data_IF_694444614476
#
_entry.id   IF_694444614476
#
_cell.length_a   1.000
_cell.length_b   1.000
_cell.length_c   1.000
_cell.angle_alpha   90.00
_cell.angle_beta   90.00
_cell.angle_gamma   90.00
#
_symmetry.space_group_name_H-M   'P 1'
#
loop_
_entity.id
_entity.type
_entity.pdbx_description
1 polymer ?
#
# COMPACT_ATOMS: atom_id res chain seq x y z
N UNK A 1 16.45 7.75 16.38
CA UNK A 1 15.81 7.38 15.43
C UNK A 1 14.35 8.18 15.88
N UNK A 2 14.38 9.36 17.27
CA UNK A 2 13.85 9.66 17.94
C UNK A 2 13.21 11.52 17.78
N UNK A 3 13.17 11.19 16.57
CA UNK A 3 11.38 12.00 16.31
C UNK A 3 11.79 12.16 14.77
N UNK A 4 10.43 12.54 14.12
CA UNK A 4 9.97 12.50 12.64
C UNK A 4 11.05 12.61 11.70
N UNK A 5 12.01 13.73 11.41
CA UNK A 5 12.80 13.89 10.65
C UNK A 5 13.47 13.19 10.43
N UNK A 6 14.80 12.29 11.90
CA UNK A 6 15.10 11.96 12.02
C UNK A 6 14.78 10.43 11.72
N UNK A 7 13.52 9.71 12.01
CA UNK A 7 12.83 8.52 11.07
C UNK A 7 13.21 8.85 9.39
N UNK A 8 12.62 10.00 8.83
CA UNK A 8 12.78 9.98 7.85
C UNK A 8 14.05 10.18 6.56
N UNK A 9 15.29 10.82 7.47
CA UNK A 9 16.38 10.86 7.00
C UNK A 9 16.90 9.51 7.19
N UNK A 10 16.61 8.55 8.20
CA UNK A 10 17.05 6.90 7.92
C UNK A 10 16.78 6.52 6.88
N UNK A 11 15.40 6.68 6.59
CA UNK A 11 14.45 6.04 5.08
C UNK A 11 15.56 6.26 3.90
N UNK A 12 15.29 8.03 4.08
CA UNK A 12 17.01 8.04 2.88
C UNK A 12 18.06 7.84 2.93
N UNK A 13 18.53 7.69 4.00
CA UNK A 13 20.24 7.35 3.94
C UNK A 13 19.93 5.74 3.37
N UNK A 14 19.35 4.58 3.98
CA UNK A 14 19.05 3.78 3.33
C UNK A 14 18.81 3.13 1.85
N UNK A 15 17.60 4.08 1.48
CA UNK A 15 17.46 4.32 0.08
C UNK A 15 18.40 4.75 -1.02
N UNK A 16 19.29 5.82 -0.48
CA UNK A 16 20.33 6.27 -1.10
C UNK A 16 21.73 5.28 -1.07
N UNK A 17 21.93 4.76 0.01
CA UNK A 17 23.00 3.49 0.15
C UNK A 17 22.62 2.08 -0.78
N UNK A 18 21.09 2.18 -0.88
CA UNK A 18 20.70 1.17 -1.70
C UNK A 18 20.91 1.80 -3.39
N UNK A 19 21.58 2.89 -3.48
CA UNK A 19 21.26 3.41 -4.65
C UNK A 19 19.89 3.53 -5.68
N UNK A 20 18.84 3.45 -5.15
CA UNK A 20 17.73 3.74 -5.43
C UNK A 20 17.35 5.08 -5.36
N UNK A 21 17.51 6.16 -4.29
CA UNK A 21 17.75 7.65 -4.71
C UNK A 21 19.11 7.79 -4.85
N UNK A 22 19.32 8.22 -5.94
CA UNK A 22 20.72 9.02 -6.45
C UNK A 22 20.05 10.37 -7.33
N UNK A 23 21.24 11.44 -7.33
CA UNK A 23 20.92 12.48 -8.33
C UNK A 23 20.16 11.78 -10.12
N UNK A 24 20.17 12.97 -10.99
CA UNK A 24 19.13 13.13 -12.29
C UNK A 24 18.46 11.96 -12.25
N UNK A 25 17.78 11.33 -11.56
CA UNK A 25 16.68 10.56 -11.45
C UNK A 25 15.34 11.56 -12.20
N UNK A 26 14.55 10.94 -13.33
CA UNK A 26 13.60 11.61 -13.62
C UNK A 26 12.10 11.21 -12.80
N UNK A 27 11.26 11.79 -12.54
CA UNK A 27 9.77 11.45 -12.32
C UNK A 27 9.26 10.40 -13.55
N UNK A 28 9.25 8.75 -12.67
CA UNK A 28 8.77 8.16 -13.25
C UNK A 28 8.52 6.54 -12.53
N UNK A 29 8.83 6.75 -11.66
CA UNK A 29 8.03 5.79 -10.77
C UNK A 29 7.08 5.34 -10.46
N UNK A 30 6.01 4.27 -10.29
CA UNK A 30 4.94 4.15 -9.94
C UNK A 30 5.14 2.96 -9.00
N UNK A 31 4.40 2.88 -7.91
CA UNK A 31 4.40 1.99 -6.68
C UNK A 31 3.12 1.41 -6.90
N UNK A 32 2.78 -0.42 -7.32
CA UNK A 32 1.92 -0.97 -7.63
C UNK A 32 1.84 -1.75 -6.51
N UNK A 33 0.50 -1.66 -5.80
CA UNK A 33 0.24 -2.46 -4.18
C UNK A 33 -0.76 -3.18 -4.88
N UNK A 34 -1.31 -4.74 -4.01
CA UNK A 34 -1.84 -5.72 -4.36
C UNK A 34 -1.69 -6.64 -3.70
N UNK A 35 -2.99 -7.44 -3.79
CA UNK A 35 -2.74 -8.92 -3.00
C UNK A 35 -1.54 -9.90 -3.28
N UNK A 36 -1.51 -10.34 -1.88
CA UNK A 36 -0.17 -12.08 -2.73
C UNK A 36 -1.24 -12.93 -3.23
N UNK A 37 -2.10 -12.90 -2.73
CA UNK A 37 -3.33 -13.91 -3.25
C UNK A 37 -4.45 -13.72 -4.64
N UNK A 38 -4.06 -13.53 -5.60
CA UNK A 38 -5.59 -12.71 -5.98
C UNK A 38 -6.06 -14.17 -7.71
N UNK A 39 -6.76 -13.88 -8.02
CA UNK A 39 -7.50 -14.61 -8.99
C UNK A 39 -6.52 -14.59 -10.44
N UNK A 40 -7.27 -15.89 -11.70
CA UNK A 40 -6.11 -15.41 -12.73
C UNK A 40 -6.58 -13.89 -13.32
N UNK A 41 -7.68 -13.86 -13.39
CA UNK A 41 -8.47 -12.52 -14.02
C UNK A 41 -7.52 -11.26 -13.72
N UNK A 42 -7.30 -11.24 -12.50
CA UNK A 42 -7.05 -10.33 -11.53
C UNK A 42 -5.40 -9.96 -11.93
N UNK A 43 -4.93 -11.29 -11.57
CA UNK A 43 -3.21 -11.13 -12.27
C UNK A 43 -3.18 -11.28 -13.57
N UNK A 44 -3.80 -11.24 -14.87
CA UNK A 44 -3.71 -10.91 -15.91
C UNK A 44 -3.82 -9.47 -16.34
N UNK A 45 -4.90 -8.55 -15.52
CA UNK A 45 -5.13 -7.42 -15.50
C UNK A 45 -4.06 -6.23 -14.85
N UNK A 46 -3.47 -6.54 -13.91
CA UNK A 46 -2.09 -6.27 -13.14
C UNK A 46 -1.22 -6.29 -14.69
N UNK A 47 -0.49 -7.48 -14.92
CA UNK A 47 0.20 -7.82 -16.09
C UNK A 47 0.10 -6.81 -17.42
N UNK A 48 -1.54 -6.54 -17.61
CA UNK A 48 -1.38 -5.70 -18.90
C UNK A 48 -1.77 -3.79 -18.28
N UNK A 49 -1.41 -3.82 -17.24
CA UNK A 49 -1.47 -2.47 -17.11
C UNK A 49 0.29 -2.52 -16.65
N UNK A 50 1.09 -3.22 -15.74
CA UNK A 50 2.22 -3.02 -16.06
C UNK A 50 2.74 -2.77 -17.29
N UNK A 51 1.85 -3.58 -18.55
CA UNK A 51 2.51 -3.24 -19.84
C UNK A 51 2.37 -2.21 -20.16
N UNK A 52 1.18 -1.87 -19.89
CA UNK A 52 0.70 -0.29 -20.19
C UNK A 52 1.74 0.96 -19.70
N UNK A 53 2.07 0.87 -18.55
CA UNK A 53 2.77 1.35 -18.04
C UNK A 53 4.52 1.34 -18.34
N UNK A 54 4.94 0.35 -18.60
CA UNK A 54 5.93 -0.23 -19.48
C UNK A 54 6.11 0.78 -20.40
N UNK A 55 5.42 0.91 -21.52
CA UNK A 55 4.82 1.35 -22.74
C UNK A 55 4.59 2.79 -22.81
N UNK A 56 5.07 3.49 -21.88
CA UNK A 56 5.12 5.09 -21.07
C UNK A 56 6.26 5.30 -20.41
N UNK A 57 6.87 4.29 -20.32
CA UNK A 57 8.45 4.44 -19.86
C UNK A 57 8.45 4.46 -18.26
N UNK A 58 7.43 4.31 -17.44
CA UNK A 58 7.21 4.09 -15.99
C UNK A 58 7.64 3.00 -15.22
N UNK A 59 9.06 3.21 -14.79
CA UNK A 59 9.16 2.33 -13.35
C UNK A 59 8.40 1.60 -12.54
N UNK A 60 8.80 0.71 -11.84
CA UNK A 60 7.59 -0.19 -11.05
C UNK A 60 8.29 -0.23 -9.87
N UNK A 61 7.70 0.10 -8.55
CA UNK A 61 8.08 -0.73 -7.29
C UNK A 61 6.97 -1.09 -6.50
N UNK A 62 7.39 -2.11 -6.09
CA UNK A 62 6.40 -3.06 -5.47
C UNK A 62 7.33 -3.83 -3.95
N UNK A 63 5.99 -4.71 -3.03
CA UNK A 63 6.13 -5.53 -2.24
C UNK A 63 6.89 -6.23 -2.03
N UNK A 64 7.40 -6.84 -3.61
CA UNK A 64 8.35 -7.44 -3.50
C UNK A 64 7.49 -9.47 -4.20
N UNK A 65 6.21 -9.91 -2.93
CA UNK A 65 5.89 -11.05 -2.92
C UNK A 65 5.25 -11.27 -4.71
N UNK A 66 4.34 -12.54 -4.77
CA UNK A 66 3.71 -12.91 -5.58
C UNK A 66 2.03 -12.15 -6.17
N UNK A 67 1.66 -12.48 -6.71
CA UNK A 67 -0.20 -12.05 -7.41
C UNK A 67 0.29 -10.85 -7.90
N UNK A 68 -0.39 -9.90 -7.39
CA UNK A 68 -0.25 -8.13 -7.66
C UNK A 68 1.16 -7.44 -7.50
N UNK A 69 2.06 -8.06 -6.85
CA UNK A 69 3.30 -7.06 -6.48
C UNK A 69 4.48 -8.06 -7.07
N UNK A 70 4.50 -9.03 -8.09
CA UNK A 70 4.62 -9.21 -9.18
C UNK A 70 4.23 -9.06 -10.74
N UNK A 71 2.95 -9.31 -11.01
CA UNK A 71 2.38 -8.77 -12.27
C UNK A 71 2.70 -8.33 -13.10
N UNK A 72 2.88 -6.24 -12.33
CA UNK A 72 3.29 -5.29 -13.03
C UNK A 72 4.43 -5.16 -13.43
N UNK A 73 5.35 -5.71 -12.75
CA UNK A 73 7.02 -5.83 -13.17
C UNK A 73 6.86 -6.67 -14.71
N UNK A 74 5.97 -7.95 -14.67
CA UNK A 74 6.18 -9.07 -15.80
C UNK A 74 6.12 -8.57 -17.35
N UNK A 75 4.78 -7.56 -16.86
CA UNK A 75 4.31 -6.39 -18.12
C UNK A 75 5.34 -5.30 -18.65
N UNK A 76 5.44 -4.75 -17.82
CA UNK A 76 6.65 -3.40 -17.73
C UNK A 76 7.90 -4.54 -18.73
N UNK A 77 8.34 -5.07 -18.18
CA UNK A 77 9.58 -5.86 -19.06
C UNK A 77 9.07 -5.90 -20.70
N UNK A 78 8.09 -6.73 -20.72
CA UNK A 78 7.16 -5.93 -22.50
C UNK A 78 7.68 -4.98 -22.69
N UNK A 79 6.62 -4.14 -21.82
CA UNK A 79 6.46 -2.83 -22.59
C UNK A 79 7.74 -1.83 -22.73
N UNK A 80 8.53 -1.98 -21.42
CA UNK A 80 9.69 -1.29 -21.66
C UNK A 80 10.58 -1.89 -22.97
N UNK A 81 10.73 -3.67 -22.97
CA UNK A 81 11.35 -3.50 -24.21
C UNK A 81 11.13 -3.40 -25.93
N UNK A 82 9.63 -3.12 -25.77
CA UNK A 82 9.06 -2.53 -26.77
C UNK A 82 9.75 -0.70 -27.16
N UNK A 83 9.50 -0.45 -26.29
CA UNK A 83 9.87 1.39 -26.38
C UNK A 83 11.80 1.22 -26.76
N UNK A 84 12.39 -0.02 -26.65
CA UNK A 84 13.70 -0.27 -26.66
C UNK A 84 14.82 0.96 -25.59
N UNK A 85 13.73 1.24 -23.98
CA UNK A 85 14.22 1.50 -23.12
C UNK A 85 15.31 0.79 -22.31
N UNK A 86 16.68 1.34 -22.34
CA UNK A 86 17.81 0.99 -21.60
C UNK A 86 17.50 0.80 -20.01
N UNK A 87 17.29 1.97 -19.54
CA UNK A 87 16.73 1.76 -17.77
C UNK A 87 15.98 1.50 -17.58
N UNK A 88 15.55 0.32 -17.03
CA UNK A 88 14.49 -0.37 -16.07
C UNK A 88 14.48 -0.86 -14.83
N UNK A 89 13.89 0.15 -14.01
CA UNK A 89 13.91 -0.14 -12.70
C UNK A 89 12.50 -0.58 -11.72
N UNK A 90 13.14 -1.62 -11.08
CA UNK A 90 11.83 -3.07 -10.60
C UNK A 90 12.41 -3.16 -9.58
N UNK A 91 11.57 -2.24 -8.62
CA UNK A 91 12.40 -1.34 -6.99
C UNK A 91 11.52 -2.95 -6.26
N UNK A 92 12.18 -3.32 -5.54
CA UNK A 92 11.43 -4.74 -4.18
C UNK A 92 12.20 -3.64 -3.21
N UNK A 93 10.78 -3.70 -2.40
CA UNK A 93 10.69 -2.55 -1.03
C UNK A 93 10.20 -4.13 -0.37
N UNK A 94 11.01 -4.16 0.75
CA UNK A 94 10.53 -5.81 1.75
C UNK A 94 11.01 -4.82 3.23
N UNK A 95 10.63 -5.70 4.08
CA UNK A 95 11.28 -5.95 5.65
C UNK A 95 11.50 -7.49 6.10
N UNK A 96 12.31 -7.28 7.25
CA UNK A 96 12.62 -9.05 8.02
C UNK A 96 11.36 -9.54 8.53
N UNK A 97 10.33 -8.98 8.55
CA UNK A 97 9.37 -9.54 9.28
C UNK A 97 8.35 -10.53 7.87
N UNK A 98 8.46 -9.98 6.67
CA UNK A 98 7.50 -10.25 5.61
C UNK A 98 8.38 -10.99 4.46
N UNK A 99 9.86 -10.35 4.57
CA UNK A 99 10.05 -11.19 3.52
C UNK A 99 10.22 -12.76 3.11
N UNK A 100 10.24 -13.71 4.03
CA UNK A 100 9.75 -14.96 3.95
C UNK A 100 8.41 -14.99 3.38
N UNK A 101 7.32 -14.75 4.14
CA UNK A 101 6.10 -14.73 3.36
C UNK A 101 6.06 -14.38 1.75
N UNK A 102 6.86 -13.04 1.61
CA UNK A 102 6.43 -12.21 0.38
C UNK A 102 7.83 -12.15 -0.18
N UNK A 103 8.67 -13.54 -0.79
CA UNK A 103 9.74 -13.63 -0.83
C UNK A 103 10.29 -12.22 -2.62
N UNK A 104 11.27 -12.13 -2.73
CA UNK A 104 11.57 -10.57 -4.09
C UNK A 104 11.33 -12.39 -5.09
N UNK A 105 10.59 -11.62 -6.36
CA UNK A 105 11.12 -12.30 -7.03
C UNK A 105 11.93 -11.71 -7.75
N UNK A 106 12.14 -12.72 -8.94
CA UNK A 106 13.38 -12.94 -9.42
C UNK A 106 13.63 -11.87 -10.90
N UNK A 107 12.49 -10.51 -10.89
CA UNK A 107 12.54 -9.68 -12.19
C UNK A 107 12.72 -8.69 -11.35
N UNK A 108 12.67 -8.52 -9.89
CA UNK A 108 13.22 -7.07 -8.96
C UNK A 108 14.78 -6.87 -9.50
N UNK A 109 15.01 -5.85 -10.10
CA UNK A 109 16.41 -5.57 -10.41
C UNK A 109 17.05 -5.12 -8.99
N UNK A 110 16.07 -3.97 -8.38
CA UNK A 110 16.82 -3.11 -7.67
C UNK A 110 16.39 -3.41 -5.90
N UNK A 111 16.64 -4.19 -4.92
CA UNK A 111 15.90 -4.34 -3.96
C UNK A 111 16.49 -3.79 -2.62
N UNK A 112 15.53 -3.35 -2.15
CA UNK A 112 16.03 -2.76 -0.68
C UNK A 112 14.87 -3.62 0.62
N UNK A 113 15.92 -4.06 1.70
CA UNK A 113 15.13 -4.07 2.85
C UNK A 113 15.27 -2.97 3.83
N UNK A 114 13.94 -2.48 4.25
CA UNK A 114 13.68 -1.76 5.28
C UNK A 114 13.97 -2.28 6.81
N UNK A 115 14.10 -2.00 7.64
CA UNK A 115 13.87 -2.23 9.17
C UNK A 115 12.96 -2.52 9.85
N UNK A 116 11.74 -1.90 9.12
CA UNK A 116 10.32 -2.53 9.62
C UNK A 116 9.55 -2.32 8.64
N UNK A 117 7.91 -2.42 8.93
CA UNK A 117 6.64 -2.11 8.27
C UNK A 117 6.84 -0.29 7.95
N UNK A 118 6.68 0.27 9.11
CA UNK A 118 6.65 1.73 9.01
C UNK A 118 7.55 2.63 7.88
N UNK A 119 8.67 1.89 8.17
CA UNK A 119 9.95 2.50 7.30
C UNK A 119 9.82 1.74 6.01
N UNK A 120 9.14 1.13 5.45
CA UNK A 120 8.89 0.38 4.21
C UNK A 120 7.67 1.02 3.92
N UNK A 121 7.00 1.51 4.49
CA UNK A 121 5.73 2.36 3.75
C UNK A 121 5.40 3.86 3.90
N UNK A 122 6.76 4.21 4.55
CA UNK A 122 7.02 5.59 3.86
C UNK A 122 8.10 5.65 3.10
N UNK A 123 9.33 4.53 2.74
CA UNK A 123 10.31 4.61 1.10
C UNK A 123 8.66 4.43 0.54
N UNK A 124 8.26 3.53 0.35
CA UNK A 124 6.56 3.65 -0.51
C UNK A 124 6.63 5.19 -0.81
N UNK A 125 5.78 5.55 -0.02
CA UNK A 125 5.24 6.99 -0.55
C UNK A 125 6.24 8.14 -0.48
N UNK A 126 7.25 8.28 -0.38
CA UNK A 126 8.47 8.69 -0.33
C UNK A 126 8.95 8.90 -1.90
N UNK A 127 9.35 7.84 -2.59
CA UNK A 127 10.07 6.90 -3.96
C UNK A 127 8.18 7.30 -4.74
N UNK A 128 7.37 6.58 -4.42
CA UNK A 128 5.81 7.43 -5.20
C UNK A 128 5.72 8.81 -6.10
N UNK A 129 5.69 8.40 -7.29
CA UNK A 129 5.16 9.79 -8.37
C UNK A 129 3.44 9.14 -8.77
N UNK A 130 3.21 8.19 -8.52
CA UNK A 130 1.67 7.85 -8.25
C UNK A 130 1.63 6.42 -7.70
N UNK A 131 0.60 5.83 -7.18
CA UNK A 131 0.66 4.26 -6.71
C UNK A 131 -0.92 4.32 -7.45
N UNK A 132 -0.76 3.05 -7.77
CA UNK A 132 -1.94 2.10 -8.42
C UNK A 132 -2.10 0.76 -7.39
N UNK A 133 -3.10 0.59 -6.84
CA UNK A 133 -3.81 -0.33 -6.10
C UNK A 133 -4.67 -1.11 -7.09
N UNK A 134 -4.27 -2.39 -6.81
CA UNK A 134 -4.86 -3.78 -7.21
C UNK A 134 -5.89 -4.26 -5.92
N UNK A 135 -6.71 -4.67 -6.17
CA UNK A 135 -7.52 -5.98 -5.83
C UNK A 135 -6.47 -6.35 -4.72
N UNK A 136 -6.88 -6.91 -3.39
CA UNK A 136 -5.84 -7.41 -2.08
C UNK A 136 -6.23 -7.84 -0.91
N UNK A 137 -5.85 -8.16 -0.08
CA UNK A 137 -6.12 -8.65 0.88
C UNK A 137 -6.04 -7.61 2.14
N UNK A 138 -5.81 -7.54 3.62
CA UNK A 138 -5.58 -7.35 4.67
C UNK A 138 -4.14 -6.24 4.92
N UNK A 139 -2.97 -6.68 4.00
CA UNK A 139 -1.87 -5.59 3.53
C UNK A 139 -2.05 -4.96 2.94
N UNK A 140 -2.96 -4.61 1.51
CA UNK A 140 -3.32 -3.74 0.50
C UNK A 140 -4.40 -2.61 1.29
N UNK A 141 -5.05 -3.36 2.19
CA UNK A 141 -5.99 -2.16 3.04
C UNK A 141 -5.09 -1.53 3.82
N UNK A 142 -3.82 -2.36 5.10
CA UNK A 142 -2.87 -1.39 5.31
C UNK A 142 -2.57 -0.22 4.56
N UNK A 143 -2.06 -0.78 3.76
CA UNK A 143 -1.27 0.56 2.44
C UNK A 143 -2.25 1.67 1.88
N UNK A 144 -3.31 1.21 1.67
CA UNK A 144 -4.61 1.93 1.15
C UNK A 144 -4.68 3.21 2.86
N UNK A 145 -5.13 2.95 3.50
CA UNK A 145 -5.58 3.44 5.25
C UNK A 145 -4.00 4.72 5.36
N UNK A 146 -3.01 3.73 5.18
CA UNK A 146 -1.36 4.68 5.44
C UNK A 146 -1.83 5.52 4.51
N UNK A 147 -1.61 5.48 2.98
CA UNK A 147 -1.57 6.64 2.20
C UNK A 147 -2.73 7.98 2.27
N UNK A 148 -3.97 7.10 2.86
CA UNK A 148 -5.44 8.05 3.05
C UNK A 148 -4.97 8.93 4.22
N UNK A 149 -4.19 8.35 5.25
CA UNK A 149 -4.02 8.98 6.22
C UNK A 149 -3.28 10.08 6.23
N UNK A 150 -2.04 9.67 5.92
CA UNK A 150 -1.28 11.01 5.33
C UNK A 150 -2.33 12.24 4.22
N UNK A 151 -2.61 11.57 3.42
CA UNK A 151 -2.98 12.79 2.17
C UNK A 151 -4.02 13.34 2.76
N UNK A 152 -5.18 13.17 3.83
CA UNK A 152 -5.93 14.04 4.97
C UNK A 152 -5.56 14.96 5.59
N UNK A 153 -4.29 14.86 5.70
CA UNK A 153 -3.50 15.48 6.74
C UNK A 153 -3.50 16.91 6.17
N UNK A 154 -3.77 18.22 6.91
CA UNK A 154 -4.02 19.42 6.85
C UNK A 154 -2.68 20.29 6.17
N UNK A 155 -1.40 19.89 6.74
CA UNK A 155 -0.44 19.96 5.96
C UNK A 155 -0.12 19.38 4.45
N UNK A 156 -0.71 18.37 3.75
CA UNK A 156 -0.32 17.58 3.15
C UNK A 156 -2.05 18.52 1.48
N UNK A 157 -2.35 19.35 2.12
CA UNK A 157 -3.46 19.75 1.49
C UNK A 157 -2.93 20.68 0.03
N UNK A 158 -3.73 20.19 -1.08
CA UNK A 158 -3.09 20.53 -2.33
C UNK A 158 -1.46 19.87 -2.68
N UNK A 159 -1.46 18.96 -2.30
CA UNK A 159 -0.16 17.75 -2.91
C UNK A 159 -0.92 16.95 -3.56
N UNK A 160 -0.47 17.06 -5.25
CA UNK A 160 -0.76 16.85 -6.11
C UNK A 160 -0.25 15.13 -6.51
N UNK A 161 -0.44 14.20 -5.34
CA UNK A 161 -0.64 12.55 -5.00
C UNK A 161 -1.47 12.37 -5.85
N UNK A 162 -0.90 11.27 -6.81
CA UNK A 162 -1.65 10.63 -8.05
C UNK A 162 -2.12 9.23 -6.80
N UNK A 163 -3.14 8.44 -6.83
CA UNK A 163 -3.49 7.67 -6.28
C UNK A 163 -4.95 6.97 -7.31
N UNK A 164 -4.26 5.42 -7.97
CA UNK A 164 -5.57 4.82 -8.37
C UNK A 164 -5.90 3.64 -8.06
N UNK A 165 -7.11 2.95 -7.75
CA UNK A 165 -7.71 1.98 -7.45
C UNK A 165 -7.75 1.18 -9.13
N UNK A 166 -7.27 0.60 -9.38
CA UNK A 166 -7.49 -0.21 -10.49
C UNK A 166 -7.92 -1.66 -10.71
N UNK A 167 -9.08 -2.56 -11.08
CA UNK A 167 -9.70 -3.38 -10.92
C UNK A 167 -9.92 -4.09 -12.63
N UNK A 168 -9.80 -5.50 -12.94
CA UNK A 168 -10.88 -5.77 -14.18
C UNK A 168 -12.14 -6.00 -14.17
N UNK A 169 -13.03 -5.62 -14.77
CA UNK A 169 -14.23 -5.53 -15.06
C UNK A 169 -14.88 -6.60 -14.25
N UNK A 170 -14.31 -7.77 -14.06
CA UNK A 170 -14.87 -9.04 -13.58
C UNK A 170 -14.88 -8.72 -11.88
N UNK A 171 -14.58 -7.67 -11.43
CA UNK A 171 -13.81 -7.04 -9.53
C UNK A 171 -13.98 -6.23 -9.62
N UNK A 172 -15.18 -5.50 -10.09
CA UNK A 172 -15.28 -4.21 -9.89
C UNK A 172 -15.73 -3.87 -8.43
N UNK A 173 -16.93 -4.85 -7.93
CA UNK A 173 -17.56 -4.90 -6.98
C UNK A 173 -16.82 -4.44 -5.45
N UNK A 174 -15.11 -5.27 -5.55
CA UNK A 174 -14.39 -4.93 -4.66
C UNK A 174 -13.72 -3.78 -4.09
N UNK A 175 -13.74 -2.73 -5.44
CA UNK A 175 -13.32 -1.27 -5.36
C UNK A 175 -14.56 -0.78 -5.00
N UNK A 176 -15.78 -1.20 -5.11
CA UNK A 176 -17.42 -0.85 -4.38
C UNK A 176 -17.25 -0.51 -3.20
N UNK A 177 -16.83 -1.90 -3.02
CA UNK A 177 -16.86 -2.00 -1.17
C UNK A 177 -15.51 -1.54 -0.61
N UNK A 178 -14.99 -1.16 -0.78
CA UNK A 178 -13.23 -0.38 -0.55
C UNK A 178 -14.19 1.23 -0.49
N UNK A 179 -14.66 1.56 -1.85
CA UNK A 179 -14.78 3.04 -1.40
C UNK A 179 -16.23 3.21 -0.48
N UNK A 180 -17.08 2.37 -0.57
CA UNK A 180 -18.10 2.49 0.71
C UNK A 180 -17.56 2.11 1.72
N UNK A 181 -16.50 1.49 2.19
CA UNK A 181 -15.87 0.66 3.55
C UNK A 181 -15.44 2.80 3.70
N UNK A 182 -14.32 3.40 2.78
CA UNK A 182 -13.21 4.42 3.41
C UNK A 182 -14.12 5.47 3.00
N UNK A 183 -15.92 5.39 2.53
CA UNK A 183 -16.74 6.90 2.66
C UNK A 183 -17.03 6.90 3.58
N UNK A 184 -18.10 5.58 5.08
CA UNK A 184 -18.30 5.25 5.80
C UNK A 184 -17.62 5.17 7.20
N UNK A 185 -16.68 5.24 6.89
CA UNK A 185 -15.27 5.38 8.12
C UNK A 185 -14.75 6.58 8.50
N UNK A 186 -13.82 7.00 7.15
CA UNK A 186 -13.20 8.05 7.06
C UNK A 186 -13.93 9.81 6.66
N UNK A 187 -15.36 9.79 6.28
CA UNK A 187 -16.03 10.68 5.09
C UNK A 187 -15.88 10.49 3.62
N UNK A 188 -16.92 11.21 3.54
CA UNK A 188 -16.62 11.47 2.10
C UNK A 188 -15.13 12.03 0.87
N UNK A 189 -15.23 13.15 1.95
CA UNK A 189 -13.39 13.64 1.39
C UNK A 189 -12.77 12.74 1.30
N UNK A 190 -12.45 11.54 1.85
CA UNK A 190 -11.54 10.73 2.02
C UNK A 190 -11.45 9.96 0.59
N UNK A 191 -12.65 10.01 0.16
CA UNK A 191 -12.58 9.53 -1.31
C UNK A 191 -12.20 9.83 -2.71
N UNK A 192 -11.94 11.62 -2.09
CA UNK A 192 -11.77 12.61 -3.10
C UNK A 192 -9.99 12.46 -3.90
N UNK A 193 -9.50 11.86 -2.64
CA UNK A 193 -7.92 11.43 -2.61
C UNK A 193 -7.96 10.13 -3.36
N UNK A 194 -8.31 9.81 -4.44
CA UNK A 194 -8.18 8.51 -5.42
C UNK A 194 -9.19 8.55 -6.50
N UNK A 195 -8.50 7.56 -7.67
CA UNK A 195 -9.59 7.70 -9.10
C UNK A 195 -10.00 5.99 -8.70
N UNK A 196 -10.93 5.41 -8.91
CA UNK A 196 -11.53 4.31 -9.48
C UNK A 196 -11.36 3.85 -10.62
N UNK A 197 -10.75 3.21 -11.72
CA UNK A 197 -10.55 2.70 -12.51
C UNK A 197 -10.82 1.21 -13.21
N UNK A 198 -11.85 0.79 -13.94
CA UNK A 198 -11.82 -0.65 -13.93
C UNK A 198 -12.52 -0.98 -15.26
N UNK A 199 -11.27 -1.82 -15.82
CA UNK A 199 -11.09 -2.74 -16.84
C UNK A 199 -10.32 -1.72 -18.05
N UNK A 200 -10.08 -0.76 -17.74
CA UNK A 200 -9.35 -0.37 -19.00
C UNK A 200 -7.66 -0.16 -18.54
N UNK A 201 -6.64 -0.99 -18.89
CA UNK A 201 -5.35 -0.78 -18.13
C UNK A 201 -4.78 0.16 -19.27
N UNK A 202 -5.00 0.63 -20.07
CA UNK A 202 -4.32 1.84 -20.79
C UNK A 202 -4.72 2.80 -20.18
N UNK A 203 -6.03 3.28 -19.39
CA UNK A 203 -6.25 4.56 -19.08
C UNK A 203 -5.84 4.58 -17.93
N UNK A 204 -5.38 3.50 -17.02
CA UNK A 204 -5.16 2.89 -15.40
C UNK A 204 -3.54 3.78 -16.35
N UNK A 205 -2.80 3.74 -16.96
CA UNK A 205 -1.38 3.62 -17.11
C UNK A 205 -1.51 5.58 -17.89
N UNK A 206 -2.33 5.36 -18.86
CA UNK A 206 -2.38 7.17 -18.87
C UNK A 206 -2.51 8.21 -17.89
N UNK A 207 -3.40 7.69 -17.04
CA UNK A 207 -3.61 8.59 -15.59
C UNK A 207 -2.43 8.65 -14.44
N UNK A 208 -2.10 7.34 -14.11
CA UNK A 208 -0.85 7.41 -13.74
C UNK A 208 0.89 8.40 -14.64
N UNK A 209 0.90 8.64 -15.92
CA UNK A 209 1.41 9.36 -16.72
C UNK A 209 1.32 10.65 -16.02
N UNK A 210 0.02 11.16 -16.24
CA UNK A 210 -0.22 12.46 -16.27
C UNK A 210 -0.63 12.82 -14.75
N UNK A 211 -0.41 11.54 -13.23
CA UNK A 211 -0.06 12.30 -12.36
C UNK A 211 1.64 12.13 -11.96
N UNK A 212 2.45 11.50 -12.72
CA UNK A 212 4.06 11.33 -12.38
C UNK A 212 4.03 12.68 -13.57
N UNK A 213 3.66 13.41 -14.04
CA UNK A 213 3.61 14.61 -14.85
C UNK A 213 3.64 16.04 -14.10
N UNK A 214 2.18 15.79 -13.12
CA UNK A 214 1.96 16.70 -12.18
C UNK A 214 3.12 17.31 -11.12
N UNK A 215 3.60 15.97 -10.64
CA UNK A 215 4.35 15.38 -9.60
C UNK A 215 5.82 15.76 -10.01
N UNK A 216 6.10 15.94 -10.85
CA UNK A 216 7.21 16.66 -11.79
C UNK A 216 7.02 18.04 -11.39
N UNK A 217 6.00 18.47 -12.36
CA UNK A 217 6.11 19.79 -12.33
C UNK A 217 5.96 20.73 -10.99
N UNK A 218 5.18 19.98 -9.78
CA UNK A 218 5.00 20.74 -8.58
C UNK A 218 6.78 20.59 -8.11
N UNK A 219 7.34 19.51 -8.09
CA UNK A 219 8.93 19.29 -7.44
C UNK A 219 9.54 20.25 -7.96
N UNK A 220 9.54 20.54 -9.30
CA UNK A 220 10.60 21.79 -9.97
C UNK A 220 10.07 22.80 -9.30
N UNK A 221 8.97 23.27 -9.29
CA UNK A 221 8.84 24.68 -8.94
C UNK A 221 8.73 24.89 -7.76
N UNK A 222 9.32 24.23 -7.14
CA UNK A 222 9.33 23.93 -5.51
C UNK A 222 11.29 23.59 -5.19
N UNK A 223 11.66 23.71 -6.32
CA UNK A 223 13.31 23.23 -6.01
C UNK A 223 13.19 21.83 -5.59
N UNK A 224 11.60 20.87 -5.34
CA UNK A 224 12.65 19.95 -4.73
C UNK A 224 12.74 18.08 -5.39
N UNK A 225 13.56 17.65 -4.38
CA UNK A 225 14.22 16.19 -5.72
C UNK A 225 13.23 15.36 -5.90
N UNK A 226 13.66 14.76 -7.07
CA UNK A 226 12.41 14.07 -7.81
C UNK A 226 12.44 12.76 -7.22
N UNK A 227 14.04 12.22 -6.70
CA UNK A 227 14.05 10.83 -6.19
C UNK A 227 14.02 10.73 -4.80
N UNK A 228 13.03 11.61 -4.30
CA UNK A 228 12.76 11.27 -3.08
C UNK A 228 11.57 12.83 -2.14
N UNK A 229 10.55 12.12 -1.60
CA UNK A 229 9.44 13.51 -1.76
C UNK A 229 9.79 14.12 0.03
N UNK A 230 10.42 14.42 0.16
CA UNK A 230 10.65 15.53 1.24
C UNK A 230 9.66 16.86 2.05
N UNK A 231 8.87 17.03 0.85
CA UNK A 231 7.20 17.95 0.95
C UNK A 231 6.51 17.05 1.97
N UNK A 232 5.84 15.89 1.43
CA UNK A 232 5.25 15.31 2.03
C UNK A 232 5.31 14.88 3.36
N UNK A 233 4.18 15.51 4.47
CA UNK A 233 4.49 15.48 5.58
C UNK A 233 3.74 14.46 6.21
N UNK A 234 4.45 13.54 6.90
CA UNK A 234 4.12 12.41 7.45
C UNK A 234 4.46 12.47 8.77
N UNK A 235 2.78 12.29 9.60
CA UNK A 235 2.51 12.19 11.10
C UNK A 235 3.59 11.52 12.28
N UNK A 236 4.34 11.79 13.03
CA UNK A 236 5.01 10.58 13.75
C UNK A 236 4.17 8.94 13.97
N UNK A 237 3.07 9.72 14.05
CA UNK A 237 2.08 8.34 14.76
C UNK A 237 2.10 7.03 13.53
N UNK A 238 2.84 7.16 12.57
CA UNK A 238 2.29 6.79 11.01
C UNK A 238 4.20 6.01 10.91
N UNK A 239 5.54 6.70 11.31
CA UNK A 239 6.15 5.93 11.64
C UNK A 239 6.81 5.38 12.64
N UNK A 240 6.07 5.41 13.54
CA UNK A 240 6.41 4.66 15.07
C UNK A 240 5.97 3.53 14.78
N UNK A 241 6.85 2.68 15.02
CA UNK A 241 6.53 0.94 14.42
C UNK A 241 5.05 0.44 15.61
N UNK A 242 4.15 0.45 15.07
CA UNK A 242 3.60 -0.65 15.88
C UNK A 242 3.82 -2.22 16.34
N UNK A 243 3.53 -2.64 17.74
CA UNK A 243 3.70 -3.98 17.92
C UNK A 243 2.47 -4.58 18.28
N UNK A 244 1.88 -5.39 16.94
CA UNK A 244 0.46 -5.98 17.21
C UNK A 244 0.90 -7.08 18.43
N UNK A 245 0.12 -6.84 19.64
CA UNK A 245 -0.21 -7.63 20.86
C UNK A 245 -1.27 -7.51 21.30
N UNK A 246 -2.66 -8.31 21.96
CA UNK A 246 -3.79 -8.22 22.56
C UNK A 246 -3.71 -6.63 22.93
N UNK A 247 -3.17 -6.63 23.69
CA UNK A 247 -3.69 -4.99 25.09
C UNK A 247 -3.39 -3.65 23.35
N UNK A 248 -2.45 -3.90 22.50
CA UNK A 248 -2.11 -2.88 21.45
C UNK A 248 -3.31 -2.73 20.48
N UNK A 249 -3.63 -4.30 20.52
CA UNK A 249 -4.93 -4.41 19.76
C UNK A 249 -6.21 -3.89 19.98
N UNK A 250 -6.63 -4.13 21.35
CA UNK A 250 -7.47 -3.51 22.02
C UNK A 250 -7.75 -2.05 22.78
N UNK A 251 -6.44 -1.83 22.43
CA UNK A 251 -6.38 -0.17 22.48
C UNK A 251 -6.83 0.81 21.80
N UNK A 252 -6.67 0.38 20.56
CA UNK A 252 -7.04 0.72 19.23
C UNK A 252 -8.07 2.21 19.20
N UNK A 253 -8.08 2.87 19.09
CA UNK A 253 -9.17 3.91 18.91
C UNK A 253 -9.93 3.97 17.61
N UNK A 254 -11.02 3.42 17.99
CA UNK A 254 -11.63 2.94 16.14
C UNK A 254 -13.55 3.44 16.21
N UNK A 255 -13.45 4.90 16.17
CA UNK A 255 -14.63 5.86 17.01
C UNK A 255 -14.52 7.14 16.08
N UNK A 256 -15.97 7.45 15.44
CA UNK A 256 -15.78 9.02 14.55
C UNK A 256 -15.51 10.13 15.13
N UNK A 257 -15.36 10.05 16.80
CA UNK A 257 -15.06 10.87 17.61
C UNK A 257 -13.55 11.60 17.08
N UNK A 258 -12.61 10.82 16.94
CA UNK A 258 -11.56 11.01 16.29
C UNK A 258 -11.27 11.45 14.94
N UNK A 259 -10.19 12.39 14.54
CA UNK A 259 -10.10 13.28 13.40
C UNK A 259 -10.31 12.24 12.14
N UNK A 260 -10.75 12.14 10.66
CA UNK A 260 -10.92 10.94 9.69
C UNK A 260 -9.37 10.87 9.73
N UNK A 261 -8.39 11.41 9.62
CA UNK A 261 -6.56 11.12 9.33
C UNK A 261 -6.40 10.42 10.49
N UNK A 262 -6.60 10.39 11.63
CA UNK A 262 -6.32 9.76 13.00
C UNK A 262 -7.10 8.28 13.15
N UNK A 263 -8.32 8.39 12.38
CA UNK A 263 -8.49 6.95 12.62
C UNK A 263 -8.43 6.17 11.20
N UNK A 264 -7.91 6.52 10.30
CA UNK A 264 -7.30 5.64 8.88
C UNK A 264 -6.20 5.00 9.55
N UNK A 265 -5.13 5.89 10.72
CA UNK A 265 -4.21 5.48 11.16
C UNK A 265 -3.93 4.30 12.26
N UNK A 266 -5.67 4.57 12.81
CA UNK A 266 -5.75 3.35 13.75
C UNK A 266 -6.37 2.22 12.77
N UNK A 267 -7.04 2.49 11.50
CA UNK A 267 -7.47 1.46 11.11
C UNK A 267 -5.81 0.75 10.75
N UNK A 268 -4.95 1.36 9.87
CA UNK A 268 -4.61 0.92 9.10
C UNK A 268 -3.60 -0.14 10.27
N UNK A 269 -3.54 0.15 11.72
CA UNK A 269 -2.62 -0.20 12.89
C UNK A 269 -3.46 -1.75 12.92
N UNK A 270 -4.91 -1.60 12.68
CA UNK A 270 -6.12 -3.03 12.91
C UNK A 270 -5.01 -3.90 12.04
N UNK A 271 -5.49 -2.95 10.80
CA UNK A 271 -5.06 -4.43 9.78
C UNK A 271 -3.61 -4.88 9.26
N UNK A 272 -2.36 -4.15 9.78
CA UNK A 272 -0.83 -4.52 10.29
C UNK A 272 -1.31 -5.52 11.29
N UNK A 273 -2.08 -5.36 12.27
CA UNK A 273 -2.09 -6.51 13.11
C UNK A 273 -2.87 -8.03 12.82
N UNK A 274 -3.59 -7.33 11.95
CA UNK A 274 -4.32 -9.10 11.27
C UNK A 274 -3.35 -9.69 10.36
N UNK A 275 -2.54 -8.81 9.75
CA UNK A 275 -1.45 -9.30 8.83
C UNK A 275 -0.30 -10.13 9.62
N UNK A 276 -0.01 -9.49 10.56
CA UNK A 276 0.99 -9.75 11.50
C UNK A 276 0.47 -11.61 12.15
N UNK A 277 -0.42 -11.35 12.70
CA UNK A 277 -1.32 -12.57 12.90
C UNK A 277 -1.66 -14.00 12.07
N UNK A 278 -1.77 -13.54 10.95
CA UNK A 278 -1.18 -14.39 9.71
C UNK A 278 -0.61 -14.97 8.80
N UNK A 279 0.74 -14.15 9.13
CA UNK A 279 2.03 -14.46 8.51
C UNK A 279 3.25 -13.91 8.90
N UNK A 280 3.05 -13.25 9.93
CA UNK A 280 4.46 -12.87 11.09
C UNK A 280 4.51 -13.94 11.68
N UNK A 281 5.82 -14.70 12.13
CA UNK A 281 6.42 -15.52 13.19
C UNK A 281 5.89 -15.18 14.66
N UNK A 282 6.23 -13.57 14.73
CA UNK A 282 5.59 -13.19 16.20
C UNK A 282 3.82 -13.01 16.37
N UNK A 283 3.25 -12.43 15.37
CA UNK A 283 2.07 -12.50 15.38
C UNK A 283 1.76 -14.03 15.27
N UNK A 284 1.60 -14.53 14.64
CA UNK A 284 1.03 -16.24 14.63
C UNK A 284 1.14 -16.92 16.11
N UNK A 285 2.67 -16.31 17.14
CA UNK A 285 3.18 -17.14 18.23
C UNK A 285 1.78 -16.26 19.18
N UNK A 286 1.79 -15.25 19.05
CA UNK A 286 0.47 -14.38 20.09
C UNK A 286 -0.53 -14.90 20.20
N UNK A 287 -1.14 -15.45 18.17
CA UNK A 287 -2.51 -16.11 18.37
C UNK A 287 -2.80 -17.40 18.90
N UNK A 288 -1.58 -18.21 18.36
CA UNK A 288 -1.29 -19.82 19.26
C UNK A 288 -1.47 -19.42 20.63
N UNK A 289 -1.25 -18.33 21.55
CA UNK A 289 -0.49 -18.43 22.53
C UNK A 289 -1.92 -18.21 23.45
N UNK A 290 -2.74 -16.84 23.22
CA UNK A 290 -3.24 -15.74 23.73
C UNK A 290 -4.78 -16.00 22.85
N UNK A 291 -5.10 -16.68 22.10
CA UNK A 291 -6.20 -16.79 21.35
C UNK A 291 -6.15 -15.52 19.81
N UNK A 292 -7.37 -15.46 19.45
CA UNK A 292 -7.32 -14.17 18.43
C UNK A 292 -7.53 -12.63 18.42
N UNK A 293 -6.93 -11.82 18.07
CA UNK A 293 -7.25 -10.56 18.51
C UNK A 293 -8.43 -10.12 18.86
N UNK A 294 -8.82 -9.14 20.01
CA UNK A 294 -9.94 -9.04 20.37
C UNK A 294 -10.07 -6.90 19.56
N UNK A 295 -10.75 -6.60 18.83
CA UNK A 295 -10.43 -5.60 18.18
C UNK A 295 -11.76 -5.01 18.51
N UNK A 296 -11.94 -3.89 19.21
CA UNK A 296 -13.64 -2.93 19.53
C UNK A 296 -13.32 -1.65 19.25
N UNK A 297 -14.63 -1.10 19.17
CA UNK A 297 -14.53 0.59 18.72
C UNK A 297 -16.26 0.82 18.45
N UNK A 298 -16.37 1.92 17.62
CA UNK A 298 -17.90 2.02 17.61
C UNK A 298 -18.70 1.35 16.85
N UNK A 299 -19.54 0.71 17.21
CA UNK A 299 -20.48 -0.29 16.40
C UNK A 299 -20.62 -0.36 14.97
N UNK A 300 -20.71 1.12 14.04
CA UNK A 300 -20.88 1.14 12.71
C UNK A 300 -19.57 0.92 12.35
N UNK A 301 -18.59 1.70 12.53
CA UNK A 301 -17.56 1.34 12.52
C UNK A 301 -16.68 -0.40 12.29
N UNK A 302 -16.96 -0.89 13.63
CA UNK A 302 -16.81 -2.15 13.79
C UNK A 302 -17.54 -3.17 12.74
N UNK A 303 -19.01 -2.94 12.17
CA UNK A 303 -19.67 -3.72 11.25
C UNK A 303 -19.27 -3.46 9.73
N UNK A 304 -18.75 -2.06 9.85
CA UNK A 304 -18.29 -2.06 8.41
C UNK A 304 -16.56 -2.67 8.22
N UNK A 305 -15.66 -2.75 9.21
CA UNK A 305 -14.62 -3.68 9.37
C UNK A 305 -14.75 -5.13 9.15
N UNK A 306 -15.80 -5.75 9.80
CA UNK A 306 -16.26 -6.97 9.57
C UNK A 306 -16.81 -7.47 8.06
N UNK A 307 -17.54 -6.24 7.57
CA UNK A 307 -17.84 -6.98 6.71
C UNK A 307 -16.84 -7.20 5.34
N UNK A 308 -16.22 -5.61 5.26
CA UNK A 308 -14.85 -6.26 3.96
C UNK A 308 -13.67 -6.91 4.98
N UNK A 309 -13.42 -7.28 6.05
CA UNK A 309 -12.88 -8.77 6.35
C UNK A 309 -13.33 -9.86 5.79
N UNK A 310 -15.17 -9.86 6.23
CA UNK A 310 -15.37 -11.52 5.06
C UNK A 310 -15.35 -11.79 4.32
N UNK A 311 -15.25 -10.30 3.30
CA UNK A 311 -15.50 -10.17 2.45
C UNK A 311 -13.94 -10.43 1.34
N UNK A 312 -12.88 -10.45 2.21
CA UNK A 312 -11.56 -10.93 2.25
C UNK A 312 -11.33 -12.07 2.21
N UNK A 313 -12.30 -13.17 3.09
CA UNK A 313 -12.10 -14.35 3.47
C UNK A 313 -12.91 -14.98 2.40
N UNK A 314 -13.89 -14.82 1.89
CA UNK A 314 -14.74 -15.27 1.05
C UNK A 314 -14.39 -15.17 -0.53
N UNK A 315 -13.32 -13.97 -0.96
CA UNK A 315 -13.02 -14.01 -2.05
C UNK A 315 -11.62 -14.42 -2.14
N UNK A 316 -10.97 -15.15 -0.81
CA UNK A 316 -9.51 -15.94 -0.34
C UNK A 316 -8.21 -14.89 -0.77
N UNK A 317 -8.45 -13.94 -0.03
CA UNK A 317 -7.63 -12.88 -0.10
C UNK A 317 -6.67 -12.90 1.11
N UNK A 318 -6.47 -13.73 2.30
CA UNK A 318 -5.93 -13.68 3.42
C UNK A 318 -4.89 -14.48 3.46
N UNK A 319 -4.73 -15.85 2.66
CA UNK A 319 -3.93 -16.69 2.92
C UNK A 319 -3.96 -17.51 1.51
N UNK A 320 -2.73 -17.75 0.80
CA UNK A 320 -2.83 -18.28 -0.34
C UNK A 320 -3.51 -20.38 0.25
N UNK A 321 -3.17 -20.89 1.07
CA UNK A 321 -3.98 -22.16 1.63
C UNK A 321 -4.69 -21.66 2.46
N UNK A 322 -6.78 -21.39 1.40
CA UNK A 322 -7.85 -20.89 1.90
C UNK A 322 -8.27 -21.97 2.88
N UNK A 323 -8.12 -23.41 2.58
CA UNK A 323 -8.89 -24.42 2.85
C UNK A 323 -9.68 -24.49 4.52
N UNK A 324 -8.71 -23.96 5.38
CA UNK A 324 -8.68 -24.30 6.80
C UNK A 324 -8.45 -22.63 7.17
N UNK A 325 -8.89 -21.70 6.87
CA UNK A 325 -8.13 -20.20 6.85
C UNK A 325 -9.45 -19.99 8.55
N UNK A 326 -8.77 -20.11 9.33
CA UNK A 326 -9.00 -19.15 10.46
C UNK A 326 -9.04 -18.01 11.18
N UNK A 327 -9.69 -16.90 11.30
CA UNK A 327 -9.29 -15.65 11.75
C UNK A 327 -8.15 -15.31 12.47
N UNK A 328 -7.54 -14.54 12.57
CA UNK A 328 -6.71 -14.19 13.65
C UNK A 328 -6.99 -12.86 14.68
N UNK A 329 -8.31 -12.24 14.32
CA UNK A 329 -8.98 -11.40 14.91
C UNK A 329 -10.87 -11.79 15.39
N UNK A 330 -10.60 -11.50 16.06
CA UNK A 330 -12.32 -11.43 16.45
C UNK A 330 -12.91 -9.83 17.32
N UNK A 331 -14.38 -9.09 16.68
CA UNK A 331 -14.64 -8.05 16.68
C UNK A 331 -15.72 -8.21 17.94
N UNK A 332 -15.47 -7.57 19.10
CA UNK A 332 -15.74 -7.62 20.14
C UNK A 332 -17.15 -6.76 20.73
N UNK A 333 -18.19 -6.54 20.86
CA UNK A 333 -19.09 -5.43 21.62
C UNK A 333 -18.52 -5.01 22.97
N UNK A 334 -18.36 -3.28 22.88
CA UNK A 334 -18.05 -3.03 24.09
C UNK A 334 -19.60 -2.63 24.69
#
# INVERSE_FOLDING_TARGET
LDSRRGVTEAVFDILRNANIVRPNLKPDLVVCWGGHSIGRNEYDFTKEVGYQLGLRGLNIATGCGPGAMKGPMKGAAIGHSKQQLELRRYIGITEPGIIAAEAPNAIVNELVILPDIEKRLEAFVRLAHCIVVFPGGAGTAEELLYILSILMHERNAGHPFGLILASPESSSDYFEEIDSFVRATLGDEAAEYYEIITGDAASVARRAKEFVDEQRKHRLSLGASYGFNWELYIPSDLQAPFIPNHQNMADLRLESSVPSQQLASNLRKAFSGIVAGNVKSQGVAQIKEHGPFQITGEPEIMQRMEALLASFVEQKRMKIDYSNYTPCWEIVER
#
